data_IF_876859120384
#
_entry.id   IF_876859120384
#
_cell.length_a   1.000
_cell.length_b   1.000
_cell.length_c   1.000
_cell.angle_alpha   90.00
_cell.angle_beta   90.00
_cell.angle_gamma   90.00
#
_symmetry.space_group_name_H-M   'P 1'
#
loop_
_entity.id
_entity.type
_entity.pdbx_description
1 polymer ?
#
# COMPACT_ATOMS: atom_id res chain seq x y z
N UNK A 1 1.72 -73.45 -22.31
CA UNK A 1 2.35 -73.15 -23.12
C UNK A 1 3.19 -72.06 -23.72
N UNK A 2 4.26 -71.36 -23.45
CA UNK A 2 5.13 -71.99 -24.05
C UNK A 2 5.03 -71.13 -25.85
N UNK A 3 5.69 -69.96 -25.91
CA UNK A 3 7.18 -70.33 -26.52
C UNK A 3 7.49 -68.58 -26.52
N UNK A 4 8.32 -67.91 -25.80
CA UNK A 4 9.66 -67.83 -26.85
C UNK A 4 9.91 -66.42 -27.61
N UNK A 5 10.82 -65.31 -27.39
CA UNK A 5 11.90 -64.65 -28.14
C UNK A 5 11.92 -64.32 -29.66
N UNK A 6 12.08 -63.17 -29.72
CA UNK A 6 13.05 -62.62 -30.23
C UNK A 6 13.49 -60.93 -30.39
N UNK A 7 14.55 -60.23 -30.11
CA UNK A 7 15.40 -59.07 -30.61
C UNK A 7 15.68 -59.77 -31.97
N UNK A 8 15.93 -58.95 -32.76
CA UNK A 8 17.11 -58.11 -32.77
C UNK A 8 17.52 -56.40 -33.19
N UNK A 9 18.34 -55.74 -32.56
CA UNK A 9 19.57 -54.98 -33.78
C UNK A 9 19.13 -53.46 -34.23
N UNK A 10 19.95 -53.01 -33.10
CA UNK A 10 20.42 -51.83 -33.82
C UNK A 10 20.57 -50.55 -35.17
N UNK A 11 20.47 -50.09 -35.59
CA UNK A 11 20.88 -49.05 -36.84
C UNK A 11 21.67 -47.70 -35.75
N UNK A 12 22.77 -47.50 -35.90
CA UNK A 12 23.16 -46.18 -35.67
C UNK A 12 23.00 -45.10 -37.04
N UNK A 13 22.30 -44.50 -36.48
CA UNK A 13 22.12 -43.31 -37.37
C UNK A 13 23.05 -41.72 -37.01
N UNK A 14 24.08 -41.76 -37.55
CA UNK A 14 24.73 -40.10 -37.15
C UNK A 14 24.06 -39.21 -37.55
N UNK A 15 23.15 -38.33 -36.58
CA UNK A 15 22.36 -36.87 -37.14
C UNK A 15 23.38 -36.15 -36.77
N UNK A 16 24.17 -35.46 -37.60
CA UNK A 16 24.88 -34.01 -37.49
C UNK A 16 24.32 -32.81 -36.71
N UNK A 17 25.22 -32.87 -35.59
CA UNK A 17 24.90 -31.63 -33.96
C UNK A 17 25.06 -30.12 -35.47
N UNK A 18 23.62 -29.84 -35.68
CA UNK A 18 23.64 -28.14 -35.97
C UNK A 18 23.71 -27.72 -34.87
N UNK A 19 24.62 -26.95 -34.37
CA UNK A 19 25.24 -25.50 -33.34
C UNK A 19 23.84 -25.06 -33.27
N UNK A 20 22.80 -25.00 -32.60
CA UNK A 20 22.43 -23.85 -32.17
C UNK A 20 23.02 -23.07 -31.30
N UNK A 21 23.37 -22.10 -31.90
CA UNK A 21 23.94 -20.76 -30.37
C UNK A 21 22.75 -20.69 -29.94
N UNK A 22 23.01 -21.29 -28.51
CA UNK A 22 22.07 -20.79 -26.98
C UNK A 22 22.31 -19.54 -27.04
N UNK A 23 21.53 -18.87 -27.16
CA UNK A 23 21.26 -17.68 -26.45
C UNK A 23 21.90 -17.20 -25.35
N UNK A 24 22.96 -17.16 -24.45
CA UNK A 24 22.75 -16.86 -22.80
C UNK A 24 21.87 -16.06 -22.50
N UNK A 25 20.80 -16.07 -22.44
CA UNK A 25 19.94 -15.29 -21.55
C UNK A 25 19.93 -15.90 -19.90
N UNK A 26 21.27 -15.00 -19.71
CA UNK A 26 21.37 -14.89 -18.63
C UNK A 26 20.19 -14.09 -18.31
N UNK A 27 19.14 -14.61 -17.49
CA UNK A 27 17.86 -13.87 -16.59
C UNK A 27 18.76 -13.02 -15.38
N UNK A 28 18.71 -11.69 -15.85
CA UNK A 28 18.53 -10.75 -15.32
C UNK A 28 18.41 -11.16 -13.85
N UNK A 29 19.15 -11.18 -12.48
CA UNK A 29 18.03 -11.32 -11.47
C UNK A 29 17.14 -10.64 -10.89
N UNK A 30 15.99 -10.69 -10.54
CA UNK A 30 14.75 -9.19 -10.22
C UNK A 30 16.19 -8.07 -9.23
N UNK A 31 16.18 -6.94 -9.60
CA UNK A 31 16.96 -6.15 -8.72
C UNK A 31 16.16 -5.86 -7.85
N UNK A 32 16.79 -5.77 -6.29
CA UNK A 32 16.00 -5.54 -5.68
C UNK A 32 15.19 -4.54 -5.74
N UNK A 33 14.28 -3.78 -5.01
CA UNK A 33 13.83 -2.77 -4.98
C UNK A 33 14.20 -1.56 -4.14
N UNK A 34 14.60 -2.27 -3.42
CA UNK A 34 15.28 -1.83 -2.21
C UNK A 34 16.82 -1.43 -2.09
N UNK A 35 17.18 -2.18 -3.23
CA UNK A 35 18.70 -1.60 -2.52
C UNK A 35 19.42 -0.17 -2.66
N UNK A 36 20.48 -0.27 -1.85
CA UNK A 36 20.39 1.25 -1.23
C UNK A 36 19.72 1.95 0.25
N UNK A 37 18.53 0.92 0.28
CA UNK A 37 17.78 1.44 1.50
C UNK A 37 17.98 0.33 2.10
N UNK A 38 18.85 -0.24 2.54
CA UNK A 38 19.02 -1.19 3.42
C UNK A 38 20.27 -1.25 3.87
N UNK A 39 20.52 -1.21 5.40
CA UNK A 39 21.44 -1.16 6.47
C UNK A 39 21.80 0.16 6.21
N UNK A 40 21.11 1.02 6.53
CA UNK A 40 21.94 2.85 6.47
C UNK A 40 22.18 3.16 7.48
N UNK A 41 22.40 2.60 8.83
CA UNK A 41 23.39 2.66 10.02
C UNK A 41 22.85 4.09 10.07
N UNK A 42 21.65 4.88 10.28
CA UNK A 42 21.43 5.90 10.64
C UNK A 42 21.61 6.67 11.76
N UNK A 43 22.34 7.14 11.94
CA UNK A 43 22.96 7.69 13.66
C UNK A 43 21.89 9.04 13.79
N UNK A 44 21.48 8.88 15.21
CA UNK A 44 20.66 10.15 15.90
C UNK A 44 21.03 11.16 15.85
N UNK A 45 20.50 12.54 15.52
CA UNK A 45 20.95 13.78 15.01
C UNK A 45 21.27 13.54 13.88
N UNK A 46 20.76 12.82 12.88
CA UNK A 46 20.99 12.56 11.27
C UNK A 46 19.59 13.03 10.60
N UNK A 47 18.76 14.05 9.63
CA UNK A 47 18.56 14.23 8.77
C UNK A 47 18.76 13.08 7.59
N UNK A 48 17.25 12.54 6.93
CA UNK A 48 17.81 11.45 5.84
C UNK A 48 16.43 12.17 4.89
N UNK A 49 16.77 12.07 3.77
CA UNK A 49 15.01 12.12 2.74
C UNK A 49 15.11 10.40 1.95
N UNK A 50 14.34 9.58 1.72
CA UNK A 50 14.02 8.97 1.17
C UNK A 50 13.15 9.00 -0.24
N UNK A 51 13.53 8.62 -1.11
CA UNK A 51 12.72 9.43 -2.40
C UNK A 51 12.40 7.92 -3.15
N UNK A 52 11.22 7.69 -3.23
CA UNK A 52 10.64 6.71 -4.13
C UNK A 52 10.38 5.21 -3.41
N UNK A 53 10.22 4.99 -2.68
CA UNK A 53 10.34 3.66 -1.52
C UNK A 53 9.16 3.37 -1.63
N UNK A 54 9.29 1.99 -2.91
CA UNK A 54 8.50 0.97 -3.37
C UNK A 54 7.61 0.35 -3.00
N UNK A 55 6.03 1.49 -2.31
CA UNK A 55 5.44 0.71 -1.34
C UNK A 55 3.90 0.03 -2.52
N UNK A 56 4.13 0.23 -3.78
CA UNK A 56 3.78 -0.16 -4.67
C UNK A 56 2.23 -1.45 -4.61
N UNK A 57 2.61 -2.19 -4.22
CA UNK A 57 1.94 -3.70 -4.09
C UNK A 57 0.57 -3.59 -3.83
N UNK A 58 0.22 -4.56 -4.16
CA UNK A 58 -1.12 -4.72 -4.59
C UNK A 58 -2.24 -5.91 -3.23
N UNK A 59 -0.95 -6.58 -3.24
CA UNK A 59 -0.90 -7.92 -2.60
C UNK A 59 -1.40 -7.48 -0.63
N UNK A 60 -1.46 -6.65 -0.45
CA UNK A 60 -1.44 -6.12 0.85
C UNK A 60 0.24 -6.41 1.61
N UNK A 61 1.14 -6.43 1.12
CA UNK A 61 2.39 -6.84 1.74
C UNK A 61 2.88 -4.76 2.25
N UNK A 62 3.52 -5.19 3.36
CA UNK A 62 3.86 -3.75 3.33
C UNK A 62 5.78 -3.84 3.25
N UNK A 63 5.94 -2.77 3.22
CA UNK A 63 7.39 -2.71 3.14
C UNK A 63 7.85 -2.17 4.77
N UNK A 64 8.63 -2.64 5.46
CA UNK A 64 8.55 -2.14 6.54
C UNK A 64 10.10 -1.28 7.07
N UNK A 65 10.27 -0.65 7.86
CA UNK A 65 10.88 0.60 7.79
C UNK A 65 11.62 0.25 9.42
N UNK A 66 12.80 1.03 9.32
CA UNK A 66 13.38 1.29 10.66
C UNK A 66 14.10 2.40 10.45
N UNK A 67 13.88 3.69 11.52
CA UNK A 67 14.81 4.76 11.35
C UNK A 67 16.32 4.71 11.49
N UNK A 68 16.70 3.80 11.50
CA UNK A 68 18.25 3.60 11.97
C UNK A 68 18.52 2.59 10.52
N UNK A 69 18.33 1.56 10.20
CA UNK A 69 18.70 0.56 9.79
C UNK A 69 17.95 0.68 7.92
N UNK A 70 16.92 1.63 7.73
CA UNK A 70 16.50 1.60 6.43
C UNK A 70 15.06 0.23 6.64
N UNK A 71 14.91 -0.40 4.71
CA UNK A 71 14.17 -1.01 4.68
C UNK A 71 14.79 -2.45 5.52
N UNK A 72 13.22 -2.81 6.04
CA UNK A 72 14.34 -4.16 6.95
C UNK A 72 13.00 -5.33 6.60
N UNK A 73 13.59 -6.77 6.60
CA UNK A 73 12.64 -7.42 6.62
C UNK A 73 12.44 -8.30 7.81
N UNK A 74 11.11 -8.47 7.82
CA UNK A 74 10.29 -8.70 8.81
C UNK A 74 9.28 -10.33 8.51
N UNK A 75 9.30 -11.23 9.15
CA UNK A 75 8.93 -12.38 9.29
C UNK A 75 7.40 -12.14 10.12
N UNK A 76 7.79 -11.98 10.99
CA UNK A 76 6.54 -11.86 12.21
C UNK A 76 6.71 -10.62 12.41
N UNK A 77 5.57 -9.68 12.27
CA UNK A 77 5.33 -8.06 12.27
C UNK A 77 4.91 -7.48 13.78
N UNK A 78 4.15 -9.02 14.29
CA UNK A 78 3.04 -8.55 15.45
C UNK A 78 4.13 -8.93 16.80
N UNK A 79 5.27 -9.89 16.42
CA UNK A 79 6.65 -10.19 17.07
C UNK A 79 7.78 -9.45 17.30
N UNK A 80 8.06 -8.97 15.89
CA UNK A 80 9.20 -8.02 15.74
C UNK A 80 9.14 -6.61 16.29
N UNK A 81 10.52 -6.29 16.92
CA UNK A 81 11.17 -4.64 17.41
C UNK A 81 11.52 -4.37 16.13
N UNK A 82 12.17 -4.85 14.99
CA UNK A 82 12.90 -4.56 14.57
C UNK A 82 12.89 -3.88 13.08
N UNK A 83 11.79 -3.16 13.41
CA UNK A 83 10.78 -2.19 12.50
C UNK A 83 10.09 -1.06 13.06
N UNK A 84 9.96 0.07 12.34
CA UNK A 84 9.27 1.20 13.02
C UNK A 84 7.91 1.86 12.26
N UNK A 85 8.63 1.83 11.03
CA UNK A 85 6.65 1.94 10.64
C UNK A 85 6.91 1.40 9.19
N UNK A 86 5.97 1.20 8.60
CA UNK A 86 5.84 0.04 7.73
C UNK A 86 4.45 0.87 6.37
N UNK A 87 4.54 0.37 5.04
CA UNK A 87 4.00 1.27 4.06
C UNK A 87 3.54 -0.06 3.36
N UNK A 88 2.32 0.48 2.69
CA UNK A 88 1.41 -0.38 1.86
C UNK A 88 0.87 0.27 0.82
N UNK A 89 1.12 0.75 -0.66
CA UNK A 89 0.61 2.20 -1.19
C UNK A 89 0.61 3.24 0.16
N UNK A 90 -0.77 3.96 0.15
CA UNK A 90 -0.85 4.93 0.85
C UNK A 90 -1.13 4.69 2.16
N UNK A 91 -1.20 3.43 2.56
CA UNK A 91 -1.93 2.88 4.18
C UNK A 91 -0.34 2.53 5.01
N UNK A 92 -0.59 3.22 6.13
CA UNK A 92 0.67 3.42 6.59
C UNK A 92 0.64 2.87 8.20
N UNK A 93 1.19 2.16 9.23
CA UNK A 93 1.12 1.74 10.09
C UNK A 93 2.72 1.51 10.87
N UNK A 94 2.19 1.62 12.36
CA UNK A 94 3.21 1.77 13.15
C UNK A 94 3.89 0.54 13.83
N UNK A 95 5.20 0.07 14.48
CA UNK A 95 5.21 -0.97 15.39
C UNK A 95 4.48 -0.78 16.75
N UNK A 96 3.55 -0.77 16.91
CA UNK A 96 2.36 -0.41 18.15
C UNK A 96 0.89 -1.07 18.08
N UNK A 97 0.26 -0.92 19.54
CA UNK A 97 -0.87 -1.04 19.45
C UNK A 97 -1.64 -2.77 18.78
N UNK A 98 -2.47 -2.84 17.94
CA UNK A 98 -2.94 -3.71 17.10
C UNK A 98 -1.49 -4.28 15.85
N UNK A 99 -0.99 -3.19 15.21
CA UNK A 99 0.07 -3.63 14.38
C UNK A 99 1.14 -4.52 14.71
N UNK A 100 1.82 -3.99 15.92
CA UNK A 100 3.22 -4.75 16.46
C UNK A 100 3.17 -4.79 18.02
N UNK A 101 4.18 -5.23 18.71
CA UNK A 101 4.41 -5.16 20.12
C UNK A 101 5.25 -4.27 20.36
N UNK A 102 5.58 -3.02 19.68
CA UNK A 102 6.44 -2.09 20.09
C UNK A 102 6.10 -1.13 20.42
N UNK A 103 7.09 -0.18 21.49
CA UNK A 103 6.35 0.86 22.13
C UNK A 103 5.80 2.01 20.98
N UNK A 104 5.90 2.19 19.64
CA UNK A 104 5.49 3.01 18.70
C UNK A 104 4.44 3.84 18.64
N UNK A 105 4.24 4.55 18.09
CA UNK A 105 2.73 5.58 17.97
C UNK A 105 3.12 6.57 17.19
N UNK A 106 2.09 7.40 16.81
CA UNK A 106 2.09 8.87 16.12
C UNK A 106 1.81 9.84 16.56
N UNK A 107 2.12 10.91 16.75
CA UNK A 107 1.98 12.07 17.24
C UNK A 107 1.75 13.28 15.89
N UNK A 108 0.73 13.86 15.55
CA UNK A 108 0.58 14.83 14.32
C UNK A 108 1.01 16.26 14.97
N UNK A 109 1.74 16.63 14.78
CA UNK A 109 2.20 18.15 14.76
C UNK A 109 1.32 19.24 14.51
N UNK A 110 1.48 20.70 15.15
CA UNK A 110 0.67 21.54 14.57
C UNK A 110 1.26 22.64 13.46
N UNK A 111 2.50 21.69 12.92
CA UNK A 111 3.22 22.73 12.39
C UNK A 111 3.94 22.07 10.57
N UNK A 112 4.02 22.50 9.83
CA UNK A 112 4.62 22.10 8.36
C UNK A 112 6.13 22.38 7.91
N UNK A 113 6.31 23.39 8.91
CA UNK A 113 8.24 23.44 8.81
C UNK A 113 8.92 22.27 9.79
N UNK A 114 9.60 21.27 8.78
CA UNK A 114 10.18 20.19 9.46
C UNK A 114 11.43 20.98 9.99
N UNK A 115 12.11 21.87 9.71
CA UNK A 115 13.23 22.09 10.33
C UNK A 115 12.88 22.93 11.93
N UNK A 116 11.69 23.52 12.42
CA UNK A 116 11.01 24.12 13.54
C UNK A 116 11.07 22.89 14.84
N UNK A 117 10.81 21.83 14.02
CA UNK A 117 10.85 20.88 15.30
C UNK A 117 12.11 20.38 15.74
N UNK A 118 12.79 20.86 16.98
CA UNK A 118 13.71 20.50 17.66
C UNK A 118 13.87 19.79 18.49
N UNK A 119 12.95 19.64 19.08
CA UNK A 119 12.50 19.14 20.21
C UNK A 119 11.20 17.49 20.09
N UNK A 120 11.75 16.60 20.55
CA UNK A 120 10.07 15.94 20.39
C UNK A 120 9.41 15.72 21.66
N UNK A 121 8.19 15.65 21.13
CA UNK A 121 6.91 15.84 22.31
C UNK A 121 7.13 13.90 23.17
N UNK A 122 6.68 14.63 24.13
CA UNK A 122 6.99 13.28 24.85
C UNK A 122 5.38 12.52 25.30
N UNK A 123 4.64 13.14 25.02
CA UNK A 123 3.18 12.49 24.90
C UNK A 123 2.31 13.01 23.80
N UNK A 124 0.93 12.04 23.96
CA UNK A 124 0.18 12.21 23.00
C UNK A 124 -0.08 11.92 21.64
N UNK A 125 1.09 10.18 21.76
CA UNK A 125 1.30 9.33 21.02
C UNK A 125 -0.03 8.79 20.83
N UNK A 126 -0.57 8.53 19.46
CA UNK A 126 -1.56 7.68 19.11
C UNK A 126 -0.67 6.27 18.41
N UNK A 127 -1.41 5.01 18.70
CA UNK A 127 -0.68 3.69 18.35
C UNK A 127 -2.34 3.47 17.59
N UNK A 128 -1.37 2.81 16.52
CA UNK A 128 -2.13 1.68 15.78
C UNK A 128 -3.55 0.94 16.44
N UNK A 129 -4.71 0.96 15.52
CA UNK A 129 -5.55 0.57 16.13
C UNK A 129 -6.56 -0.62 14.90
N UNK A 130 -7.03 -1.61 15.02
CA UNK A 130 -7.94 -2.48 14.26
C UNK A 130 -8.93 -1.34 13.72
N UNK A 131 -9.21 -1.39 12.34
CA UNK A 131 -10.05 -0.68 12.01
C UNK A 131 -10.79 -1.68 11.25
N UNK A 132 -12.18 -1.38 10.66
CA UNK A 132 -13.06 -2.09 9.98
C UNK A 132 -13.21 -1.27 8.32
N UNK A 133 -12.60 -1.65 7.39
CA UNK A 133 -12.33 -0.80 6.36
C UNK A 133 -12.84 -1.64 5.12
N UNK A 134 -13.90 -0.83 4.32
CA UNK A 134 -14.75 -1.30 3.28
C UNK A 134 -13.88 -1.39 1.98
N UNK A 135 -13.17 -2.45 1.67
CA UNK A 135 -12.32 -2.83 0.75
C UNK A 135 -13.23 -3.23 -0.25
N UNK A 136 -13.05 -2.24 -1.42
CA UNK A 136 -13.36 -2.39 -2.77
C UNK A 136 -12.29 -1.87 -3.60
N UNK A 137 -11.84 -3.59 -3.61
CA UNK A 137 -10.40 -3.59 -4.61
C UNK A 137 -11.58 -4.26 -5.83
N UNK A 138 -11.58 -3.86 -7.14
CA UNK A 138 -11.88 -3.48 -7.94
C UNK A 138 -11.85 -5.41 -8.84
N UNK A 139 -13.19 -6.09 -9.02
CA UNK A 139 -13.36 -7.40 -9.35
C UNK A 139 -14.56 -7.35 -8.48
N UNK A 140 -15.58 -7.02 -8.11
CA UNK A 140 -16.82 -7.58 -7.40
C UNK A 140 -16.60 -8.60 -5.97
N UNK A 141 -15.71 -8.73 -5.62
CA UNK A 141 -15.16 -9.28 -4.03
C UNK A 141 -15.36 -7.98 -2.67
N UNK A 142 -16.42 -7.30 -2.69
CA UNK A 142 -15.97 -6.26 -1.27
C UNK A 142 -16.31 -6.96 -0.33
N UNK A 143 -16.01 -6.60 0.56
CA UNK A 143 -16.62 -6.86 2.20
C UNK A 143 -15.40 -6.15 2.64
N UNK A 144 -16.22 -5.98 4.49
CA UNK A 144 -15.07 -5.08 5.43
C UNK A 144 -14.46 -6.04 5.96
N UNK A 145 -13.25 -5.51 5.72
CA UNK A 145 -12.09 -6.25 6.21
C UNK A 145 -11.42 -5.36 7.17
N UNK A 146 -11.22 -6.04 8.23
CA UNK A 146 -10.15 -5.72 9.57
C UNK A 146 -8.36 -5.82 9.43
N UNK A 147 -8.45 -4.18 9.15
CA UNK A 147 -7.04 -3.97 8.72
C UNK A 147 -6.58 -3.20 10.57
N UNK A 148 -5.10 -3.16 10.91
CA UNK A 148 -4.32 -2.43 11.60
C UNK A 148 -3.63 -1.22 10.80
N UNK A 149 -3.83 -0.36 11.41
CA UNK A 149 -3.48 0.84 10.69
C UNK A 149 -3.13 2.35 11.96
N UNK A 150 -2.25 3.17 11.58
CA UNK A 150 -2.03 4.09 11.91
C UNK A 150 -3.45 5.27 11.84
N UNK A 151 -3.58 5.67 13.35
CA UNK A 151 -5.26 6.63 13.18
C UNK A 151 -4.71 7.80 12.77
N UNK A 152 -3.18 8.00 12.69
CA UNK A 152 -3.06 9.67 12.35
C UNK A 152 -2.64 9.80 11.08
N UNK A 153 -1.61 8.56 10.62
CA UNK A 153 -0.60 8.92 9.35
C UNK A 153 -2.04 7.91 8.21
N UNK A 154 -2.60 7.31 8.40
CA UNK A 154 -3.64 6.48 7.35
C UNK A 154 -4.39 8.15 6.53
N UNK A 155 -4.47 7.70 5.59
CA UNK A 155 -5.44 8.88 5.44
C UNK A 155 -6.78 8.96 5.29
N UNK A 156 -7.21 7.87 5.60
CA UNK A 156 -9.35 7.60 5.92
C UNK A 156 -9.83 8.16 4.41
N UNK A 157 -10.34 7.01 4.62
CA UNK A 157 -11.64 7.41 3.92
C UNK A 157 -12.84 7.72 4.40
N UNK A 158 -12.82 9.25 4.50
CA UNK A 158 -14.20 9.83 4.85
C UNK A 158 -15.17 9.80 3.88
N UNK A 159 -16.53 10.03 4.48
CA UNK A 159 -18.02 9.75 3.77
C UNK A 159 -18.06 10.52 2.35
N UNK A 160 -17.50 11.42 2.28
CA UNK A 160 -16.91 12.01 1.11
C UNK A 160 -16.61 11.09 -0.11
N UNK A 161 -15.26 10.37 0.53
CA UNK A 161 -14.63 9.54 -0.28
C UNK A 161 -15.88 8.15 -0.57
N UNK A 162 -16.48 7.82 0.13
CA UNK A 162 -17.23 6.56 0.66
C UNK A 162 -18.20 7.32 -0.85
N UNK A 163 -18.85 8.48 -0.92
CA UNK A 163 -20.17 8.19 -1.91
C UNK A 163 -19.23 8.70 -3.09
N UNK A 164 -18.08 8.80 -3.25
CA UNK A 164 -17.85 8.86 -4.78
C UNK A 164 -17.13 7.34 -5.13
N UNK A 165 -16.39 6.77 -4.46
CA UNK A 165 -16.00 5.47 -4.49
C UNK A 165 -17.99 4.87 -5.06
N UNK A 166 -18.82 4.90 -4.01
CA UNK A 166 -19.87 4.58 -4.13
C UNK A 166 -20.78 4.84 -5.44
N UNK A 167 -20.47 6.04 -6.52
CA UNK A 167 -21.28 6.61 -7.22
C UNK A 167 -20.33 6.01 -8.64
N UNK A 168 -19.12 5.22 -8.70
CA UNK A 168 -18.20 4.95 -9.48
C UNK A 168 -18.46 3.32 -9.63
N UNK A 169 -18.90 3.04 -8.20
CA UNK A 169 -19.36 1.12 -8.60
C UNK A 169 -20.83 1.04 -8.98
N UNK A 170 -21.61 1.90 -8.76
CA UNK A 170 -23.53 2.05 -8.97
C UNK A 170 -23.14 2.02 -10.70
N UNK A 171 -22.28 2.72 -11.13
CA UNK A 171 -22.19 3.45 -12.72
C UNK A 171 -21.77 2.26 -13.53
N UNK A 172 -20.40 1.59 -12.77
CA UNK A 172 -19.99 0.61 -13.38
C UNK A 172 -20.99 -0.74 -13.60
N UNK A 173 -21.87 -1.00 -12.29
CA UNK A 173 -22.86 -2.10 -12.19
C UNK A 173 -24.34 -1.27 -12.94
N UNK A 174 -24.53 -0.29 -13.23
CA UNK A 174 -25.45 -0.12 -14.19
C UNK A 174 -25.06 -0.58 -15.49
N UNK A 175 -24.42 -0.35 -16.19
CA UNK A 175 -23.56 -0.77 -17.53
C UNK A 175 -23.25 -1.61 -17.64
N UNK A 176 -23.16 -2.85 -16.89
CA UNK A 176 -22.79 -4.19 -16.35
C UNK A 176 -24.09 -5.13 -16.58
N UNK A 177 -25.30 -4.09 -16.02
CA UNK A 177 -26.46 -5.30 -15.13
C UNK A 177 -28.09 -4.74 -15.92
N UNK A 178 -27.81 -3.44 -16.28
CA UNK A 178 -28.99 -2.84 -17.12
C UNK A 178 -28.87 -2.71 -18.61
N UNK A 179 -28.90 -3.41 -19.56
CA UNK A 179 -29.19 -3.66 -21.04
C UNK A 179 -29.68 -2.36 -21.33
N UNK A 180 -28.95 -1.34 -22.32
CA UNK A 180 -29.68 -0.25 -22.84
C UNK A 180 -29.50 1.06 -21.81
N UNK A 181 -29.16 0.80 -20.91
CA UNK A 181 -29.27 1.77 -19.22
C UNK A 181 -29.76 3.04 -20.15
N UNK A 182 -28.45 3.60 -21.13
CA UNK A 182 -28.77 4.91 -21.24
C UNK A 182 -29.83 5.15 -22.13
N UNK A 183 -30.81 4.70 -23.01
CA UNK A 183 -31.71 4.85 -23.76
C UNK A 183 -33.12 4.20 -22.95
N UNK A 184 -32.51 4.05 -22.07
CA UNK A 184 -34.27 3.96 -20.57
C UNK A 184 -34.99 5.88 -20.48
N UNK A 185 -35.90 5.62 -19.98
CA UNK A 185 -36.50 6.68 -19.43
C UNK A 185 -35.96 7.10 -18.36
N UNK A 186 -35.85 8.70 -17.86
CA UNK A 186 -35.35 8.60 -16.47
C UNK A 186 -35.88 8.38 -15.49
N UNK A 187 -37.47 7.46 -15.01
CA UNK A 187 -37.96 6.85 -14.06
C UNK A 187 -37.68 5.57 -13.63
N UNK A 188 -37.12 4.88 -15.61
CA UNK A 188 -36.52 3.50 -15.13
C UNK A 188 -35.17 3.65 -15.37
N UNK A 189 -34.00 4.64 -15.53
CA UNK A 189 -32.93 4.87 -15.13
C UNK A 189 -32.90 5.22 -13.50
N UNK A 190 -33.86 6.05 -12.94
CA UNK A 190 -33.93 6.33 -11.43
C UNK A 190 -34.37 5.04 -10.74
N UNK A 191 -35.24 3.60 -10.70
CA UNK A 191 -35.63 2.65 -10.46
C UNK A 191 -34.42 1.84 -10.65
N UNK A 192 -33.94 1.68 -11.32
CA UNK A 192 -32.42 0.51 -11.84
C UNK A 192 -31.12 1.01 -10.96
N UNK A 193 -31.41 2.07 -11.01
CA UNK A 193 -30.17 2.98 -10.13
C UNK A 193 -30.69 2.73 -8.45
N UNK A 194 -31.88 3.16 -8.00
CA UNK A 194 -32.03 2.45 -6.88
C UNK A 194 -32.00 0.84 -6.34
N UNK A 195 -32.31 0.17 -7.06
CA UNK A 195 -32.01 -1.25 -7.23
C UNK A 195 -30.70 -1.63 -6.83
N UNK A 196 -29.79 -0.98 -7.85
CA UNK A 196 -27.97 -1.58 -7.78
C UNK A 196 -27.56 -0.96 -6.67
N UNK A 197 -28.09 0.31 -6.36
CA UNK A 197 -27.62 0.99 -4.69
C UNK A 197 -28.26 0.32 -4.09
N UNK A 198 -29.13 -0.36 -4.13
CA UNK A 198 -29.60 -0.89 -2.39
C UNK A 198 -28.39 -2.27 -2.26
N UNK A 199 -29.02 -2.91 -3.53
CA UNK A 199 -27.49 -4.26 -3.62
C UNK A 199 -26.23 -3.47 -2.94
N UNK A 200 -26.01 -2.74 -3.48
CA UNK A 200 -24.35 -2.50 -3.01
C UNK A 200 -24.51 -2.12 -1.51
N UNK A 201 -25.45 -1.08 -0.90
CA UNK A 201 -25.47 -0.76 0.23
C UNK A 201 -25.52 -1.71 1.18
N UNK A 202 -26.03 -3.23 1.03
CA UNK A 202 -26.20 -4.32 1.63
C UNK A 202 -25.07 -4.86 1.95
N UNK A 203 -24.28 -4.99 0.74
CA UNK A 203 -22.71 -6.08 0.51
C UNK A 203 -21.42 -4.51 1.15
N UNK A 204 -21.24 -3.74 1.41
CA UNK A 204 -20.22 -2.65 1.88
C UNK A 204 -20.80 -1.63 2.62
N UNK A 205 -20.31 -2.06 3.48
CA UNK A 205 -20.42 -1.07 4.64
C UNK A 205 -19.87 0.67 4.82
N UNK A 206 -19.69 1.46 4.72
CA UNK A 206 -18.71 2.78 4.62
C UNK A 206 -18.36 2.85 6.14
N UNK A 207 -16.90 2.60 6.10
CA UNK A 207 -16.52 3.08 7.43
C UNK A 207 -15.67 4.09 7.23
N UNK A 208 -16.02 4.77 8.47
CA UNK A 208 -15.43 6.36 8.64
C UNK A 208 -14.39 6.08 9.00
N UNK A 209 -13.41 6.91 8.40
CA UNK A 209 -11.69 6.92 8.72
C UNK A 209 -11.24 8.24 8.45
N UNK A 210 -10.10 8.80 9.58
CA UNK A 210 -9.63 10.24 9.19
C UNK A 210 -9.51 11.07 8.01
N UNK A 211 -9.89 11.84 9.04
CA UNK A 211 -9.50 13.26 8.10
C UNK A 211 -8.36 14.03 8.23
N UNK A 212 -7.27 13.41 8.83
CA UNK A 212 -6.41 14.22 8.84
C UNK A 212 -4.97 13.04 8.53
N UNK A 213 -5.31 12.09 7.89
CA UNK A 213 -4.24 11.66 7.11
C UNK A 213 -3.18 12.39 6.21
N UNK A 214 -1.89 11.71 5.81
CA UNK A 214 -0.69 12.68 5.13
C UNK A 214 -0.92 12.79 3.80
N UNK A 215 -2.33 12.45 3.03
CA UNK A 215 -2.55 12.58 1.63
C UNK A 215 -4.07 12.61 1.56
N UNK A 216 -4.11 13.54 0.79
CA UNK A 216 -5.46 13.96 -0.08
C UNK A 216 -5.30 13.23 -1.40
N UNK A 217 -6.94 12.28 -1.82
CA UNK A 217 -6.93 11.63 -3.23
C UNK A 217 -8.59 12.74 -3.56
N UNK A 218 -8.34 13.38 -4.45
CA UNK A 218 -9.50 13.68 -5.04
C UNK A 218 -10.09 13.37 -6.91
N UNK A 219 -10.65 12.59 -6.31
CA UNK A 219 -11.50 11.87 -7.92
C UNK A 219 -12.68 12.18 -8.58
N UNK A 220 -12.61 13.98 -8.17
CA UNK A 220 -13.34 14.54 -9.19
C UNK A 220 -12.98 15.09 -10.36
N UNK A 221 -11.82 15.06 -10.60
CA UNK A 221 -10.89 15.77 -12.05
C UNK A 221 -10.19 15.12 -12.72
N UNK A 222 -10.40 13.68 -13.04
CA UNK A 222 -9.71 13.06 -13.95
C UNK A 222 -10.45 11.68 -14.07
N UNK A 223 -10.95 11.70 -15.72
CA UNK A 223 -11.16 9.87 -16.53
C UNK A 223 -9.63 9.14 -15.77
N UNK A 224 -8.46 9.51 -15.85
CA UNK A 224 -7.61 8.90 -15.68
C UNK A 224 -7.47 8.38 -14.09
N UNK A 225 -8.36 8.57 -12.93
CA UNK A 225 -7.64 8.51 -11.78
C UNK A 225 -7.61 9.49 -10.79
N UNK A 226 -7.60 9.84 -9.44
CA UNK A 226 -7.14 10.41 -8.52
C UNK A 226 -6.33 11.23 -8.69
N UNK A 227 -6.38 12.55 -8.39
CA UNK A 227 -5.63 13.61 -8.15
C UNK A 227 -4.92 13.24 -6.74
N UNK A 228 -3.28 14.02 -6.54
CA UNK A 228 -2.87 13.38 -5.00
C UNK A 228 -2.89 14.75 -4.66
N UNK A 229 -2.92 15.39 -3.32
CA UNK A 229 -2.06 16.83 -2.74
C UNK A 229 -1.70 16.14 -1.31
N UNK A 230 -0.62 16.68 -1.10
CA UNK A 230 0.44 16.34 0.28
C UNK A 230 -0.03 17.41 1.31
N UNK A 231 -0.58 17.00 3.12
CA UNK A 231 -0.81 17.26 3.85
C UNK A 231 0.66 18.58 4.26
N UNK A 232 1.95 17.21 4.15
CA UNK A 232 2.87 18.21 4.12
C UNK A 232 3.04 18.56 5.87
N UNK A 233 2.22 17.69 6.69
CA UNK A 233 2.41 18.11 8.25
C UNK A 233 3.49 17.01 8.58
N UNK A 234 4.36 17.66 9.42
CA UNK A 234 5.12 17.04 10.45
C UNK A 234 4.52 16.54 11.30
N UNK A 235 5.17 15.11 11.45
CA UNK A 235 4.93 14.02 12.45
C UNK A 235 5.81 13.28 13.08
N UNK A 236 5.85 12.97 14.42
CA UNK A 236 6.69 12.41 15.21
C UNK A 236 6.14 11.51 15.38
N UNK A 237 7.14 10.30 15.08
CA UNK A 237 6.89 8.63 15.35
C UNK A 237 7.73 7.95 16.59
N UNK A 238 7.17 7.87 17.38
CA UNK A 238 7.71 6.97 18.82
C UNK A 238 8.19 5.57 18.12
N UNK A 239 9.38 5.05 18.25
CA UNK A 239 10.10 3.76 17.38
C UNK A 239 9.41 2.68 18.13
N UNK A 240 9.50 1.71 17.66
CA UNK A 240 9.54 0.37 18.80
C UNK A 240 9.69 0.20 19.78
N UNK A 241 11.11 0.92 19.93
CA UNK A 241 12.10 0.94 20.82
C UNK A 241 12.07 1.95 22.08
N UNK A 242 10.49 3.16 21.84
CA UNK A 242 10.52 4.29 22.33
C UNK A 242 11.40 5.33 22.42
N UNK A 243 12.78 5.30 20.98
CA UNK A 243 13.11 6.54 20.88
C UNK A 243 11.91 7.40 19.78
N UNK A 244 12.23 8.73 19.25
CA UNK A 244 11.29 9.29 18.59
C UNK A 244 12.03 9.56 16.76
N UNK A 245 11.20 9.93 16.17
CA UNK A 245 12.05 10.27 14.86
C UNK A 245 10.94 11.18 14.55
N UNK A 246 11.13 12.53 13.71
CA UNK A 246 10.14 13.38 13.22
C UNK A 246 10.16 13.07 11.41
N UNK A 247 8.88 12.60 11.00
CA UNK A 247 8.76 12.86 10.07
C UNK A 247 7.78 13.56 9.11
N UNK A 248 8.01 13.77 7.23
CA UNK A 248 7.30 14.81 6.45
C UNK A 248 7.37 13.67 5.52
N UNK A 249 6.24 13.75 4.84
CA UNK A 249 5.53 12.64 3.61
C UNK A 249 5.46 13.87 2.63
N UNK A 250 6.18 13.59 1.69
CA UNK A 250 6.05 14.40 0.71
C UNK A 250 5.65 14.67 -0.76
N UNK A 251 5.69 12.93 -0.88
CA UNK A 251 4.91 12.67 -2.53
C UNK A 251 4.84 11.19 -1.96
N UNK A 252 4.01 10.56 -3.47
CA UNK A 252 3.09 9.36 -3.87
C UNK A 252 3.77 8.50 -4.61
N UNK A 253 4.17 9.12 -5.47
CA UNK A 253 4.61 8.97 -6.60
C UNK A 253 6.11 8.87 -7.22
N UNK A 254 6.29 8.15 -8.05
CA UNK A 254 7.83 7.97 -8.66
C UNK A 254 7.92 9.05 -9.89
N UNK A 255 8.84 9.15 -10.35
CA UNK A 255 9.61 10.37 -11.49
C UNK A 255 8.91 9.82 -12.09
N UNK A 256 7.96 9.26 -12.82
CA UNK A 256 7.38 8.61 -13.88
C UNK A 256 5.63 8.35 -13.51
N UNK A 257 5.74 9.43 -12.37
CA UNK A 257 4.00 9.47 -12.11
C UNK A 257 3.36 8.12 -11.76
N UNK A 258 4.25 7.11 -11.73
CA UNK A 258 3.55 6.18 -10.92
C UNK A 258 3.62 6.15 -9.89
N UNK A 259 2.03 5.81 -9.13
CA UNK A 259 1.40 5.54 -7.86
C UNK A 259 2.03 4.77 -6.77
N UNK A 260 1.95 4.95 -5.47
CA UNK A 260 2.46 3.45 -4.31
C UNK A 260 3.77 3.74 -3.97
N UNK A 261 4.62 5.14 -4.46
CA UNK A 261 6.09 5.83 -4.20
C UNK A 261 6.40 6.47 -3.24
N UNK A 262 6.98 6.20 -2.24
CA UNK A 262 6.32 7.34 -0.98
C UNK A 262 7.89 7.67 -0.61
N UNK A 263 7.34 9.20 -1.04
CA UNK A 263 9.14 10.04 -0.56
C UNK A 263 8.55 10.64 0.42
N UNK A 264 9.60 10.63 1.71
CA UNK A 264 9.58 11.39 2.67
C UNK A 264 11.00 11.90 3.23
N UNK A 265 10.90 12.76 4.21
CA UNK A 265 12.37 12.94 5.30
C UNK A 265 12.03 12.80 6.55
N UNK A 266 13.26 12.37 7.29
CA UNK A 266 13.06 12.43 8.84
C UNK A 266 14.25 12.43 9.18
N UNK A 267 13.92 12.98 10.39
CA UNK A 267 15.26 12.69 11.83
C UNK A 267 15.20 12.48 12.96
N UNK A 268 16.01 11.35 13.10
CA UNK A 268 15.88 10.75 14.19
C UNK A 268 16.50 11.67 15.78
N UNK A 269 15.79 11.86 16.36
CA UNK A 269 16.22 12.42 17.81
C UNK A 269 17.05 12.08 18.45
N UNK A 270 18.05 12.46 19.38
CA UNK A 270 18.84 11.85 19.80
C UNK A 270 18.21 11.90 21.60
#
# INVERSE_FOLDING_TARGET
MKVKFLAPALLAGIVALTSCNKDDNKGETPKDPYEGLRNLNIQEGTEKEIKYLDASNNEGKYVYFSFNKGVVEVTDPQASNNWDIAFNRYHIKTNSGTSGKGQGGVLKTDGKDFAALTVAPTDGYQKDVEKEVSSYIGGGKGGNQKVSLSPVLDPGHGEGFWNLIKNGIIEGALKKQVPNYETLSEQEKQAAKAKVEGNINQRVKPTLIHNNGWLTMDYKQTPQGPSYSYNNWVYVVKTATGKYAKIQLTDYKDAKDKTGFITFKYFVFK
#
